data_IF_627518817851
#
_entry.id   IF_627518817851
#
_cell.length_a   1.000
_cell.length_b   1.000
_cell.length_c   1.000
_cell.angle_alpha   90.00
_cell.angle_beta   90.00
_cell.angle_gamma   90.00
#
_symmetry.space_group_name_H-M   'P 1'
#
loop_
_entity.id
_entity.type
_entity.pdbx_description
1 polymer ?
#
# COMPACT_ATOMS: atom_id res chain seq x y z
N UNK A 1 0.16 -5.22 12.01
CA UNK A 1 -0.14 -4.59 13.16
C UNK A 1 -1.57 -3.58 13.15
N UNK A 2 -2.66 -3.87 14.25
CA UNK A 2 -4.29 -3.19 13.72
C UNK A 2 -3.77 -1.88 14.06
N UNK A 3 -4.29 -0.74 12.84
CA UNK A 3 -4.10 0.92 13.04
C UNK A 3 -2.73 1.30 12.28
N UNK A 4 -1.86 0.12 11.89
CA UNK A 4 -1.35 0.78 11.32
C UNK A 4 -1.27 0.68 9.77
N UNK A 5 -0.61 1.52 8.96
CA UNK A 5 -1.25 1.81 7.04
C UNK A 5 -1.07 0.42 6.96
N UNK A 6 0.09 0.18 6.87
CA UNK A 6 0.90 -1.53 6.36
C UNK A 6 -0.13 -2.43 6.67
N UNK A 7 -1.14 -2.55 7.77
CA UNK A 7 -1.71 -3.58 8.03
C UNK A 7 -3.17 -3.53 7.31
N UNK A 8 -3.78 -2.23 6.79
CA UNK A 8 -4.94 -2.09 5.99
C UNK A 8 -4.14 -2.03 4.84
N UNK A 9 -3.19 -1.84 4.32
CA UNK A 9 -2.57 -2.26 3.02
C UNK A 9 -3.58 -3.75 2.72
N UNK A 10 -2.12 -4.54 3.57
CA UNK A 10 -2.54 -5.88 3.59
C UNK A 10 -3.95 -6.21 3.46
N UNK A 11 -4.96 -6.02 4.12
CA UNK A 11 -5.97 -6.20 4.33
C UNK A 11 -6.59 -6.13 3.25
N UNK A 12 -6.52 -4.52 2.89
CA UNK A 12 -7.35 -4.44 1.80
C UNK A 12 -7.11 -5.18 0.19
N UNK A 13 -5.61 -5.77 0.51
CA UNK A 13 -5.20 -6.43 -0.84
C UNK A 13 -6.05 -7.59 -0.77
N UNK A 14 -5.69 -8.69 -0.04
CA UNK A 14 -6.76 -9.66 0.34
C UNK A 14 -8.18 -9.50 0.34
N UNK A 15 -8.84 -8.53 0.57
CA UNK A 15 -10.27 -8.44 0.17
C UNK A 15 -10.57 -8.15 -1.24
N UNK A 16 -9.45 -7.33 -2.03
CA UNK A 16 -9.61 -7.46 -3.48
C UNK A 16 -9.11 -8.71 -4.00
N UNK A 17 -8.44 -8.92 -3.71
CA UNK A 17 -7.82 -10.91 -4.70
C UNK A 17 -9.29 -11.87 -3.96
N UNK A 18 -9.74 -11.55 -3.31
CA UNK A 18 -11.21 -12.09 -2.48
C UNK A 18 -12.46 -12.34 -3.24
N UNK A 19 -12.12 -11.12 -3.86
CA UNK A 19 -13.56 -10.82 -4.72
C UNK A 19 -13.17 -10.40 -6.26
N UNK A 20 -11.41 -10.95 -6.97
CA UNK A 20 -11.75 -11.01 -8.06
C UNK A 20 -11.79 -12.78 -8.77
N UNK A 21 -12.30 -13.57 -7.59
CA UNK A 21 -12.66 -14.91 -8.39
C UNK A 21 -11.68 -15.29 -8.26
N UNK A 22 -10.56 -16.03 -7.88
CA UNK A 22 -9.58 -16.71 -8.27
C UNK A 22 -9.21 -18.19 -8.16
N UNK A 23 -10.78 -18.47 -7.81
CA UNK A 23 -10.77 -20.25 -7.82
C UNK A 23 -9.67 -21.06 -6.83
N UNK A 24 -9.53 -21.90 -7.44
CA UNK A 24 -8.41 -22.70 -6.64
C UNK A 24 -7.29 -22.11 -6.13
N UNK A 25 -6.59 -20.77 -7.12
CA UNK A 25 -5.35 -20.03 -6.21
C UNK A 25 -5.63 -19.71 -5.09
N UNK A 26 -6.76 -19.15 -4.47
CA UNK A 26 -7.47 -18.62 -3.31
C UNK A 26 -6.51 -19.20 -1.93
N UNK A 27 -6.60 -20.70 -2.03
CA UNK A 27 -6.05 -21.32 -1.15
C UNK A 27 -4.56 -21.00 -1.12
N UNK A 28 -4.20 -21.04 -2.44
CA UNK A 28 -2.42 -20.50 -2.22
C UNK A 28 -2.40 -19.24 -1.76
N UNK A 29 -3.08 -18.34 -2.20
CA UNK A 29 -2.42 -17.03 -1.83
C UNK A 29 -3.06 -17.16 -0.23
N UNK A 30 -3.88 -17.40 0.32
CA UNK A 30 -4.20 -17.37 1.74
C UNK A 30 -3.22 -18.31 2.80
N UNK A 31 -2.47 -19.11 2.16
CA UNK A 31 -1.46 -19.91 3.16
C UNK A 31 -0.29 -18.68 3.02
N UNK A 32 0.19 -18.30 1.72
CA UNK A 32 1.33 -17.33 1.40
C UNK A 32 0.69 -16.28 1.90
N UNK A 33 -0.05 -15.61 2.42
CA UNK A 33 -0.39 -14.47 3.28
C UNK A 33 -0.50 -14.67 4.59
N UNK A 34 -0.57 -15.83 4.71
CA UNK A 34 -0.65 -16.35 6.53
C UNK A 34 1.37 -17.03 6.98
N UNK A 35 1.76 -17.64 5.50
CA UNK A 35 3.09 -17.56 5.80
C UNK A 35 3.80 -16.43 5.99
N UNK A 36 3.52 -15.16 5.24
CA UNK A 36 4.41 -14.01 4.96
C UNK A 36 4.29 -13.16 6.53
N UNK A 37 2.81 -13.05 6.96
CA UNK A 37 2.55 -12.68 8.48
C UNK A 37 3.22 -13.33 9.80
N UNK A 38 3.79 -14.74 9.36
CA UNK A 38 4.11 -15.38 10.42
C UNK A 38 5.85 -15.04 10.19
N UNK A 39 6.37 -15.08 9.42
CA UNK A 39 7.96 -14.49 8.55
C UNK A 39 7.99 -13.35 9.40
N UNK A 40 7.04 -12.15 8.52
CA UNK A 40 6.96 -10.69 9.05
C UNK A 40 7.33 -10.89 10.56
N UNK A 41 6.43 -11.39 11.66
CA UNK A 41 6.16 -11.48 13.13
C UNK A 41 7.68 -12.19 13.58
N UNK A 42 8.16 -12.69 13.40
CA UNK A 42 8.92 -13.78 13.61
C UNK A 42 10.45 -12.70 13.59
N UNK A 43 10.45 -11.61 12.11
CA UNK A 43 11.93 -11.10 11.57
C UNK A 43 11.99 -10.29 12.78
N UNK A 44 10.26 -9.42 12.62
CA UNK A 44 10.62 -7.94 13.64
C UNK A 44 10.63 -8.59 15.16
N UNK A 45 10.43 -9.85 15.75
CA UNK A 45 10.23 -10.31 16.90
C UNK A 45 11.85 -10.50 17.57
N UNK A 46 12.76 -11.03 16.16
CA UNK A 46 13.92 -11.35 16.48
C UNK A 46 15.15 -10.35 16.41
N UNK A 47 14.69 -9.76 15.49
CA UNK A 47 15.40 -7.81 15.31
C UNK A 47 15.32 -7.57 16.37
N UNK A 48 14.09 -6.98 16.90
CA UNK A 48 13.83 -6.46 18.68
C UNK A 48 14.48 -6.98 19.32
N UNK A 49 14.51 -8.22 19.33
CA UNK A 49 15.55 -9.40 20.69
C UNK A 49 16.87 -8.77 19.96
N UNK A 50 17.22 -8.67 19.19
CA UNK A 50 18.83 -8.40 18.86
C UNK A 50 19.00 -7.03 19.37
N UNK A 51 18.27 -5.81 19.21
CA UNK A 51 18.76 -4.76 19.34
C UNK A 51 18.24 -4.05 20.72
N UNK A 52 17.51 -4.26 21.45
CA UNK A 52 16.70 -3.89 22.66
C UNK A 52 17.48 -5.47 24.00
N UNK A 53 17.90 -6.17 23.72
CA UNK A 53 18.35 -8.03 24.48
C UNK A 53 19.04 -7.93 24.26
N UNK A 54 20.29 -7.77 23.22
CA UNK A 54 21.78 -8.00 22.64
C UNK A 54 22.69 -7.92 23.59
N UNK A 55 23.73 -8.07 24.12
CA UNK A 55 24.87 -7.13 24.82
C UNK A 55 24.92 -5.97 24.45
N UNK A 56 24.89 -5.13 25.29
CA UNK A 56 25.75 -3.54 25.09
C UNK A 56 26.79 -3.54 24.24
N UNK A 57 26.92 -3.22 23.17
CA UNK A 57 28.56 -3.06 22.38
C UNK A 57 28.99 -2.02 22.92
N UNK A 58 30.46 -2.00 23.66
CA UNK A 58 31.17 -1.04 24.29
C UNK A 58 30.97 0.61 23.57
N UNK A 59 30.96 0.30 21.89
CA UNK A 59 30.78 1.69 21.46
C UNK A 59 29.35 2.62 21.80
N UNK A 60 28.50 1.97 22.68
CA UNK A 60 26.72 2.58 23.30
C UNK A 60 27.27 3.54 24.47
N UNK A 61 28.22 2.95 25.44
CA UNK A 61 28.57 3.65 26.67
C UNK A 61 28.53 5.20 26.70
N UNK A 62 28.64 5.58 25.46
CA UNK A 62 28.94 7.00 25.43
C UNK A 62 28.61 8.08 24.69
N UNK A 63 27.11 7.66 24.31
CA UNK A 63 26.12 7.58 23.65
C UNK A 63 25.02 8.51 24.02
N UNK A 64 25.31 9.73 24.25
CA UNK A 64 23.79 10.57 24.52
C UNK A 64 22.72 9.84 23.57
N UNK A 65 21.37 10.32 24.62
CA UNK A 65 20.01 10.07 24.48
C UNK A 65 19.64 10.60 23.00
N UNK A 66 18.64 10.25 22.63
CA UNK A 66 17.94 10.94 21.32
C UNK A 66 17.78 12.28 21.76
N UNK A 67 18.13 13.24 21.52
CA UNK A 67 17.66 14.31 22.19
C UNK A 67 16.16 14.74 20.80
N UNK A 68 15.31 15.55 21.50
CA UNK A 68 13.93 15.61 21.35
C UNK A 68 13.66 16.12 19.97
N UNK A 69 14.11 16.80 19.27
CA UNK A 69 14.88 17.24 17.54
C UNK A 69 14.48 16.20 17.09
N UNK A 70 15.53 15.17 16.90
CA UNK A 70 16.01 13.88 16.48
C UNK A 70 14.71 13.13 16.60
N UNK A 71 13.78 13.12 17.41
CA UNK A 71 12.67 12.30 17.47
C UNK A 71 11.57 12.61 16.83
N UNK A 72 11.67 13.57 16.52
CA UNK A 72 11.01 14.66 15.41
C UNK A 72 10.42 13.76 14.66
N UNK A 73 11.28 13.38 13.64
CA UNK A 73 11.07 12.81 12.09
C UNK A 73 10.09 11.09 12.55
N UNK A 74 10.67 10.73 13.36
CA UNK A 74 10.38 9.26 13.96
C UNK A 74 8.63 9.31 14.53
N UNK A 75 8.61 10.47 15.28
CA UNK A 75 7.23 10.73 15.56
C UNK A 75 5.86 11.05 14.38
N UNK A 76 6.87 11.89 13.45
CA UNK A 76 6.05 12.61 12.45
C UNK A 76 5.43 11.23 11.47
N UNK A 77 6.34 10.04 11.04
CA UNK A 77 6.32 9.05 10.82
C UNK A 77 5.14 8.20 11.16
N UNK A 78 4.89 8.15 12.33
CA UNK A 78 4.65 7.24 12.97
C UNK A 78 2.92 8.00 13.54
N UNK A 79 2.82 9.43 13.50
CA UNK A 79 1.52 10.29 12.86
C UNK A 79 0.66 9.51 11.87
N UNK A 80 1.68 9.82 10.81
CA UNK A 80 1.36 9.55 9.71
C UNK A 80 0.96 8.23 9.15
N UNK A 81 1.37 7.22 9.89
CA UNK A 81 1.56 5.95 9.71
C UNK A 81 -0.11 5.50 10.68
N UNK A 82 -0.32 5.89 11.87
CA UNK A 82 -1.43 6.17 12.41
C UNK A 82 -3.03 6.84 11.52
N UNK A 83 -2.47 7.64 11.23
CA UNK A 83 -3.92 8.56 10.16
C UNK A 83 -4.04 8.06 8.89
N UNK A 84 -2.82 7.44 7.99
CA UNK A 84 -3.42 6.45 7.29
C UNK A 84 -4.01 4.84 7.45
N UNK A 85 -3.68 4.39 8.75
CA UNK A 85 -4.49 3.18 9.35
C UNK A 85 -5.84 3.48 9.45
N UNK A 86 -5.74 4.28 10.07
CA UNK A 86 -7.40 4.65 10.96
C UNK A 86 -8.57 5.05 9.32
N UNK A 87 -7.61 6.08 8.96
CA UNK A 87 -8.25 7.17 7.62
C UNK A 87 -7.30 6.21 5.99
N UNK A 88 -7.80 5.08 5.65
CA UNK A 88 -7.20 4.59 4.26
C UNK A 88 -7.74 5.76 3.48
N UNK A 89 -9.10 5.97 3.33
CA UNK A 89 -9.69 6.65 2.73
C UNK A 89 -9.45 8.02 2.19
N UNK A 90 -8.58 8.36 3.19
CA UNK A 90 -7.86 9.92 2.14
C UNK A 90 -6.93 9.17 1.46
N UNK A 91 -6.24 8.42 1.11
CA UNK A 91 -5.46 7.52 0.24
C UNK A 91 -5.66 6.66 -0.77
N UNK A 92 -7.12 5.88 -0.24
CA UNK A 92 -7.81 5.22 -1.38
C UNK A 92 -8.35 6.52 -2.63
N UNK A 93 -8.91 7.05 -1.90
CA UNK A 93 -9.86 8.37 -3.04
C UNK A 93 -9.04 8.67 -4.34
N UNK A 94 -7.54 9.35 -3.80
CA UNK A 94 -6.58 9.59 -5.00
C UNK A 94 -6.16 9.03 -5.88
N UNK A 95 -5.96 7.33 -5.34
CA UNK A 95 -5.50 6.07 -6.17
C UNK A 95 -6.72 5.30 -7.25
N UNK A 96 -7.79 5.44 -6.75
CA UNK A 96 -8.82 4.99 -7.26
C UNK A 96 -8.58 5.52 -8.69
N UNK A 97 -8.84 6.57 -9.34
CA UNK A 97 -8.92 7.21 -10.82
C UNK A 97 -7.70 6.87 -11.44
N UNK A 98 -6.45 6.52 -11.09
CA UNK A 98 -5.28 5.79 -11.39
C UNK A 98 -5.43 4.38 -11.61
N UNK A 99 -5.69 3.56 -10.63
CA UNK A 99 -6.09 2.10 -10.25
C UNK A 99 -7.12 1.51 -11.52
N UNK A 100 -8.27 2.41 -11.49
CA UNK A 100 -8.84 1.93 -12.59
C UNK A 100 -9.10 1.82 -13.60
N UNK A 101 -8.09 2.85 -14.48
CA UNK A 101 -7.51 2.71 -15.60
C UNK A 101 -6.40 1.58 -15.65
N UNK A 102 -5.54 1.33 -14.47
CA UNK A 102 -4.81 0.30 -15.02
C UNK A 102 -5.88 -1.55 -15.16
N UNK A 103 -6.60 -0.97 -13.94
CA UNK A 103 -7.46 -2.62 -14.39
C UNK A 103 -7.99 -2.21 -15.67
N UNK A 104 -8.75 -1.26 -16.24
CA UNK A 104 -9.78 -1.51 -17.45
C UNK A 104 -8.46 -1.86 -18.50
N UNK A 105 -7.23 -0.92 -18.25
CA UNK A 105 -5.78 -1.93 -19.47
C UNK A 105 -5.45 -3.52 -19.24
N UNK A 106 -5.91 -3.75 -18.19
CA UNK A 106 -5.09 -5.60 -17.86
C UNK A 106 -6.67 -6.40 -18.00
N UNK A 107 -7.89 -5.36 -17.83
CA UNK A 107 -9.01 -6.60 -18.22
C UNK A 107 -9.28 -6.43 -19.63
N UNK A 108 -8.58 -6.10 -20.80
CA UNK A 108 -8.44 -5.95 -22.23
C UNK A 108 -9.54 -4.73 -22.21
N UNK A 109 -8.89 -3.80 -22.62
CA UNK A 109 -9.48 -2.26 -23.24
C UNK A 109 -10.94 -2.89 -24.07
N UNK A 110 -12.11 -2.59 -23.33
CA UNK A 110 -13.63 -2.68 -23.81
C UNK A 110 -13.98 -1.64 -24.22
N UNK A 111 -14.21 -1.67 -25.56
CA UNK A 111 -14.03 -0.57 -26.69
C UNK A 111 -15.11 0.04 -26.43
N UNK A 112 -16.41 -0.16 -25.84
CA UNK A 112 -17.21 1.01 -25.33
C UNK A 112 -17.70 1.44 -24.50
N UNK A 113 -16.77 1.55 -23.63
CA UNK A 113 -17.15 2.96 -22.95
C UNK A 113 -16.28 4.28 -23.74
N UNK A 114 -17.68 5.26 -23.79
CA UNK A 114 -16.79 6.73 -23.93
C UNK A 114 -16.06 7.04 -23.43
N UNK A 115 -14.71 7.27 -22.98
CA UNK A 115 -13.74 7.89 -22.62
C UNK A 115 -14.19 9.46 -22.75
N UNK A 116 -14.71 9.53 -21.55
CA UNK A 116 -15.46 11.35 -21.23
C UNK A 116 -13.71 11.88 -21.55
N UNK A 117 -13.22 12.77 -22.32
CA UNK A 117 -12.29 13.39 -22.01
C UNK A 117 -11.95 14.43 -21.16
N UNK A 118 -11.00 14.45 -20.39
CA UNK A 118 -10.88 15.51 -18.65
C UNK A 118 -11.27 16.94 -20.02
N UNK A 119 -12.24 17.31 -19.17
CA UNK A 119 -12.61 18.78 -19.43
C UNK A 119 -11.85 19.84 -19.62
N UNK A 120 -11.89 20.06 -21.10
CA UNK A 120 -11.03 20.96 -21.71
C UNK A 120 -10.28 20.56 -23.25
N UNK A 121 -10.30 19.52 -23.34
CA UNK A 121 -9.89 18.82 -24.36
C UNK A 121 -11.00 18.62 -25.69
N UNK A 122 -10.76 19.87 -27.02
CA UNK A 122 -11.54 20.04 -27.99
C UNK A 122 -10.77 18.55 -28.83
N UNK A 123 -12.10 17.72 -28.83
CA UNK A 123 -11.29 16.37 -30.47
C UNK A 123 -11.82 17.14 -31.97
N UNK A 124 -10.71 17.65 -32.05
CA UNK A 124 -10.73 18.86 -33.57
C UNK A 124 -11.80 17.09 -34.62
N UNK A 125 -12.81 17.15 -34.70
CA UNK A 125 -13.58 16.30 -35.87
C UNK A 125 -13.30 16.73 -36.86
N UNK A 126 -12.26 15.52 -37.69
CA UNK A 126 -11.63 16.32 -39.06
C UNK A 126 -13.38 15.15 -39.65
N UNK A 127 -13.63 16.22 -40.25
CA UNK A 127 -15.02 15.92 -40.80
C UNK A 127 -14.93 14.80 -42.00
N UNK A 128 -15.40 14.04 -41.95
CA UNK A 128 -15.89 12.86 -43.41
C UNK A 128 -16.13 13.51 -44.77
N UNK A 129 -15.08 14.11 -45.59
CA UNK A 129 -15.78 14.25 -47.03
C UNK A 129 -14.91 13.15 -48.19
N UNK A 130 -15.92 12.37 -48.81
CA UNK A 130 -15.71 12.37 -50.18
C UNK A 130 -14.34 12.13 -50.96
N UNK A 131 -14.19 10.64 -51.63
CA UNK A 131 -14.90 10.79 -52.80
C UNK A 131 -14.72 9.00 -53.13
#
# INVERSE_FOLDING_TARGET
LPGFANFVGEVMVFFGTWKSGLGAAQQLVAAAAWGGLIVGAVYMLRAVRNILHGPVAEKCESVTDANSWRQLPFVLLLVALFVFGFFPKVLTEKIRPGAALIVDMANGGNQNTPVKPPAGVNVVQTTSETK
#
